data_IF_945736567778
#
_entry.id   IF_945736567778
#
_cell.length_a   1.000
_cell.length_b   1.000
_cell.length_c   1.000
_cell.angle_alpha   90.00
_cell.angle_beta   90.00
_cell.angle_gamma   90.00
#
_symmetry.space_group_name_H-M   'P 1'
#
loop_
_entity.id
_entity.type
_entity.pdbx_description
1 polymer ?
#
# COMPACT_ATOMS: atom_id res chain seq x y z
N UNK A 1 1.83 17.30 -5.66
CA UNK A 1 2.86 16.88 -4.44
C UNK A 1 3.03 15.41 -4.92
N UNK A 2 4.24 14.99 -5.19
CA UNK A 2 4.86 13.61 -4.79
C UNK A 2 4.62 12.76 -4.35
N UNK A 3 3.93 11.49 -4.72
CA UNK A 3 3.61 10.26 -3.53
C UNK A 3 4.83 10.40 -1.94
N UNK A 4 5.86 10.57 -2.28
CA UNK A 4 7.52 10.29 -1.60
C UNK A 4 7.24 11.29 -1.04
N UNK A 5 6.98 12.80 -1.47
CA UNK A 5 6.74 13.38 -0.39
C UNK A 5 5.62 13.93 0.59
N UNK A 6 4.37 13.14 0.01
CA UNK A 6 3.02 13.23 0.42
C UNK A 6 3.48 12.03 1.73
N UNK A 7 3.71 10.96 1.94
CA UNK A 7 3.87 9.82 2.72
C UNK A 7 5.06 10.59 4.20
N UNK A 8 5.91 11.68 3.68
CA UNK A 8 6.49 12.05 4.75
C UNK A 8 6.17 12.13 6.32
N UNK A 9 6.16 11.60 7.58
CA UNK A 9 5.56 11.67 8.63
C UNK A 9 4.51 11.08 8.78
N UNK A 10 3.61 10.32 7.59
CA UNK A 10 2.48 9.79 7.91
C UNK A 10 2.72 7.68 7.47
N UNK A 11 3.73 7.74 7.55
CA UNK A 11 4.42 6.24 7.52
C UNK A 11 3.19 5.58 8.68
N UNK A 12 3.72 5.83 9.91
CA UNK A 12 2.74 5.13 11.14
C UNK A 12 1.55 5.21 10.71
N UNK A 13 0.58 6.11 10.34
CA UNK A 13 -0.61 6.13 10.27
C UNK A 13 -1.20 5.51 9.14
N UNK A 14 -0.27 5.13 8.29
CA UNK A 14 -0.58 4.17 6.88
C UNK A 14 -0.72 2.99 7.32
N UNK A 15 0.34 2.73 8.21
CA UNK A 15 0.61 1.43 8.60
C UNK A 15 -0.62 1.06 9.61
N UNK A 16 -0.95 1.69 10.54
CA UNK A 16 -2.11 1.74 11.58
C UNK A 16 -3.42 1.37 10.85
N UNK A 17 -3.88 2.30 9.96
CA UNK A 17 -4.62 2.21 8.95
C UNK A 17 -5.03 0.45 8.14
N UNK A 18 -4.25 0.59 7.37
CA UNK A 18 -3.96 -0.99 7.33
C UNK A 18 -4.40 -2.03 7.72
N UNK A 19 -3.26 -2.23 8.58
CA UNK A 19 -3.52 -2.76 10.17
C UNK A 19 -4.93 -3.11 10.79
N UNK A 20 -5.46 -1.59 10.97
CA UNK A 20 -6.71 -1.55 11.27
C UNK A 20 -7.50 -2.60 10.22
N UNK A 21 -8.18 -2.37 8.99
CA UNK A 21 -8.41 -3.51 8.17
C UNK A 21 -8.21 -4.93 8.58
N UNK A 22 -6.95 -5.08 8.76
CA UNK A 22 -6.92 -6.35 9.18
C UNK A 22 -6.32 -7.09 8.40
N UNK A 23 -5.30 -6.38 7.62
CA UNK A 23 -4.43 -6.15 6.70
C UNK A 23 -2.81 -6.52 7.67
N UNK A 24 -1.91 -7.48 7.17
CA UNK A 24 -0.52 -7.55 8.09
C UNK A 24 0.52 -7.06 6.84
N UNK A 25 1.76 -6.50 7.22
CA UNK A 25 3.22 -6.43 6.32
C UNK A 25 3.35 -5.58 5.38
N UNK A 26 2.19 -4.31 5.68
CA UNK A 26 2.67 -3.46 5.05
C UNK A 26 3.44 -2.47 4.35
N UNK A 27 3.55 -2.70 2.85
CA UNK A 27 4.97 -1.93 2.34
C UNK A 27 4.77 -1.12 1.54
N UNK A 28 5.51 -0.23 1.06
CA UNK A 28 5.86 0.63 -0.15
C UNK A 28 6.61 0.38 -1.14
N UNK A 29 5.96 0.29 -2.48
CA UNK A 29 6.79 -0.32 -3.55
C UNK A 29 6.43 0.58 -4.85
N UNK A 30 7.62 0.04 -6.05
CA UNK A 30 7.08 1.32 -7.32
C UNK A 30 7.36 2.38 -7.12
N UNK A 31 7.42 3.84 -7.76
CA UNK A 31 7.97 4.54 -8.16
C UNK A 31 8.38 5.84 -6.80
N UNK A 32 7.69 5.54 -5.98
CA UNK A 32 7.94 6.36 -4.46
C UNK A 32 9.17 5.75 -4.06
N UNK A 33 9.00 4.25 -3.60
CA UNK A 33 9.91 3.22 -3.21
C UNK A 33 11.10 3.60 -3.70
N UNK A 34 11.37 3.84 -5.24
CA UNK A 34 12.31 3.80 -5.78
C UNK A 34 12.83 5.45 -5.64
N UNK A 35 12.43 6.69 -5.62
CA UNK A 35 12.66 7.77 -5.34
C UNK A 35 12.66 8.19 -6.80
N UNK A 36 12.05 8.00 -8.06
CA UNK A 36 11.85 8.54 -9.39
C UNK A 36 10.35 8.73 -9.49
N UNK A 37 9.40 9.21 -8.62
CA UNK A 37 8.23 9.64 -9.05
C UNK A 37 7.92 10.80 -9.04
N UNK A 38 7.01 11.37 -10.05
CA UNK A 38 6.53 12.59 -9.87
C UNK A 38 5.34 13.04 -9.59
N UNK A 39 4.82 14.66 -9.82
CA UNK A 39 3.44 14.79 -9.58
C UNK A 39 2.92 14.40 -10.54
N UNK A 40 1.90 13.65 -9.88
CA UNK A 40 0.80 12.78 -10.58
C UNK A 40 1.00 11.27 -10.66
N UNK A 41 2.23 11.00 -9.78
CA UNK A 41 2.58 9.59 -9.76
C UNK A 41 1.71 8.84 -8.49
N UNK A 42 1.36 7.86 -8.29
CA UNK A 42 0.11 6.73 -7.73
C UNK A 42 0.88 6.52 -6.57
N UNK A 43 0.61 6.55 -5.18
CA UNK A 43 1.39 5.86 -4.51
C UNK A 43 0.84 4.29 -4.50
N UNK A 44 1.72 3.43 -4.61
CA UNK A 44 1.78 1.84 -4.76
C UNK A 44 1.95 1.17 -3.42
N UNK A 45 0.96 0.70 -2.42
CA UNK A 45 0.88 -0.05 -1.54
C UNK A 45 0.92 -1.49 -1.23
N UNK A 46 1.53 -2.59 -0.92
CA UNK A 46 1.59 -3.42 -0.44
C UNK A 46 0.88 -4.04 1.13
N UNK A 47 -0.12 -5.00 1.03
CA UNK A 47 -0.12 -5.08 1.88
C UNK A 47 -0.50 -6.94 1.96
N UNK A 48 -0.68 -7.57 2.95
CA UNK A 48 -1.04 -9.22 2.72
C UNK A 48 -1.89 -9.91 4.03
N UNK A 49 -3.01 -10.40 3.43
CA UNK A 49 -4.14 -10.93 4.29
C UNK A 49 -3.82 -12.06 5.08
N UNK A 50 -3.67 -11.94 6.16
CA UNK A 50 -2.87 -12.93 7.21
C UNK A 50 -4.51 -14.79 7.04
N UNK A 51 -3.63 -15.54 7.70
CA UNK A 51 -4.82 -16.54 7.58
C UNK A 51 -5.71 -16.46 8.20
N UNK A 52 -5.71 -15.74 9.10
CA UNK A 52 -6.82 -15.34 10.43
C UNK A 52 -8.22 -14.13 9.64
N UNK A 53 -7.56 -13.59 8.56
CA UNK A 53 -8.50 -13.01 7.86
C UNK A 53 -9.21 -13.67 6.49
N UNK A 54 -8.34 -14.51 6.06
CA UNK A 54 -8.74 -15.23 5.15
C UNK A 54 -10.28 -15.30 4.94
N UNK A 55 -10.86 -14.79 3.58
CA UNK A 55 -12.29 -14.42 3.18
C UNK A 55 -13.23 -13.40 4.36
N UNK A 56 -12.55 -13.29 4.90
CA UNK A 56 -13.29 -11.69 5.53
C UNK A 56 -13.04 -10.38 4.96
N UNK A 57 -11.91 -10.22 3.98
CA UNK A 57 -11.51 -8.73 3.61
C UNK A 57 -12.20 -9.06 2.22
N UNK A 58 -13.25 -8.11 1.82
CA UNK A 58 -14.03 -7.84 0.71
C UNK A 58 -13.34 -7.15 -0.14
N UNK A 59 -13.92 -7.04 -1.35
CA UNK A 59 -13.02 -5.90 -2.32
C UNK A 59 -13.75 -4.40 -2.00
N UNK A 60 -14.84 -4.48 -1.19
CA UNK A 60 -15.66 -3.10 -0.41
C UNK A 60 -14.22 -2.71 0.26
N UNK A 61 -13.82 -3.42 1.37
CA UNK A 61 -13.44 -3.44 2.27
C UNK A 61 -12.08 -2.44 2.00
N UNK A 62 -11.43 -3.09 0.84
CA UNK A 62 -9.99 -2.57 0.36
C UNK A 62 -10.75 -1.09 -0.62
N UNK A 63 -11.33 -1.29 -1.26
CA UNK A 63 -12.05 0.60 -2.06
C UNK A 63 -12.27 1.35 -0.79
N UNK A 64 -12.76 1.22 0.24
CA UNK A 64 -13.31 1.73 1.33
C UNK A 64 -11.37 2.08 1.97
N UNK A 65 -10.70 1.30 2.25
CA UNK A 65 -9.09 2.00 2.76
C UNK A 65 -8.69 2.38 2.14
N UNK A 66 -8.72 2.19 0.19
CA UNK A 66 -7.90 2.92 -0.05
C UNK A 66 -8.80 4.43 -0.37
N UNK A 67 -9.57 4.84 -0.54
CA UNK A 67 -10.49 6.01 0.10
C UNK A 67 -9.74 6.76 1.11
N UNK A 68 -9.74 6.28 2.32
CA UNK A 68 -9.43 6.46 3.54
C UNK A 68 -8.05 6.91 3.46
N UNK A 69 -6.84 5.94 2.68
CA UNK A 69 -5.50 6.19 2.88
C UNK A 69 -5.41 7.72 1.97
N UNK A 70 -5.71 7.33 0.59
CA UNK A 70 -6.23 8.79 0.02
C UNK A 70 -6.09 10.47 0.53
N UNK A 71 -7.37 10.35 1.41
CA UNK A 71 -8.11 11.08 2.37
C UNK A 71 -6.72 11.85 3.34
N UNK A 72 -5.69 10.84 3.71
CA UNK A 72 -4.74 11.08 4.43
C UNK A 72 -4.16 11.57 3.75
N UNK A 73 -3.34 11.12 2.70
CA UNK A 73 -2.04 11.69 2.45
C UNK A 73 -1.93 12.70 1.22
N UNK A 74 -3.23 12.56 0.48
CA UNK A 74 -3.89 13.43 -0.58
C UNK A 74 -2.99 13.07 -2.05
N UNK A 75 -2.63 12.09 -2.04
CA UNK A 75 -2.53 11.91 -3.15
C UNK A 75 -2.91 10.05 -3.70
N UNK A 76 -3.51 9.91 -5.54
CA UNK A 76 -3.92 8.90 -5.35
C UNK A 76 -3.25 7.28 -4.74
N UNK A 77 -4.01 6.56 -4.51
CA UNK A 77 -3.28 5.40 -3.70
C UNK A 77 -3.79 4.16 -4.26
N UNK A 78 -2.51 2.87 -4.48
CA UNK A 78 -3.30 1.92 -5.12
C UNK A 78 -2.66 0.98 -4.50
N UNK A 79 -3.67 -0.02 -3.96
CA UNK A 79 -3.31 -1.01 -2.74
C UNK A 79 -3.36 -1.88 -3.43
N UNK A 80 -2.24 -3.21 -3.35
CA UNK A 80 -2.19 -4.24 -3.68
C UNK A 80 -2.17 -5.08 -2.50
N UNK A 81 -2.77 -6.12 -2.87
CA UNK A 81 -2.68 -7.52 -2.47
C UNK A 81 -1.51 -8.67 -2.28
N UNK A 82 -0.47 -9.32 -1.86
CA UNK A 82 0.41 -9.82 -1.60
C UNK A 82 -0.48 -11.41 -2.12
N UNK A 83 -1.25 -11.64 -1.47
CA UNK A 83 -2.24 -13.02 -1.77
C UNK A 83 -2.27 -13.20 -3.42
N UNK A 84 -3.25 -12.46 -3.83
CA UNK A 84 -3.33 -12.00 -5.46
C UNK A 84 -2.45 -12.30 -6.40
N UNK A 85 -0.98 -11.85 -5.93
CA UNK A 85 -0.29 -11.13 -6.65
C UNK A 85 0.83 -12.70 -7.54
N UNK A 86 1.02 -12.93 -8.52
CA UNK A 86 1.91 -13.67 -9.30
C UNK A 86 3.36 -13.71 -9.10
N UNK A 87 4.06 -14.69 -8.29
CA UNK A 87 5.04 -14.88 -8.22
C UNK A 87 6.58 -14.61 -8.35
N UNK A 88 6.27 -14.26 -10.15
CA UNK A 88 6.86 -13.34 -10.99
C UNK A 88 7.04 -11.93 -10.55
N UNK A 89 6.05 -11.66 -10.16
CA UNK A 89 5.66 -9.92 -9.71
C UNK A 89 6.20 -9.73 -8.51
N UNK A 90 5.56 -10.39 -8.06
CA UNK A 90 6.14 -10.46 -6.36
C UNK A 90 7.20 -10.36 -6.35
N UNK A 91 8.09 -11.57 -6.91
CA UNK A 91 9.73 -10.93 -6.72
C UNK A 91 10.56 -10.31 -7.39
N UNK A 92 9.90 -9.42 -8.39
CA UNK A 92 10.29 -8.16 -8.77
C UNK A 92 9.99 -6.83 -7.87
N UNK A 93 9.18 -7.20 -7.18
CA UNK A 93 8.62 -6.21 -5.88
C UNK A 93 9.73 -6.34 -5.40
N UNK A 94 9.71 -7.56 -4.40
CA UNK A 94 10.69 -7.37 -3.45
C UNK A 94 11.77 -6.94 -3.50
N UNK A 95 12.27 -6.66 -4.69
CA UNK A 95 13.74 -6.04 -4.82
C UNK A 95 13.73 -4.39 -4.53
N UNK A 96 12.94 -3.99 -4.49
CA UNK A 96 12.60 -2.63 -4.13
C UNK A 96 11.56 -1.90 -2.75
N UNK A 97 10.88 -2.98 -2.53
CA UNK A 97 9.89 -2.39 -1.43
C UNK A 97 10.45 -2.11 -0.30
N UNK A 98 9.82 -1.52 0.40
CA UNK A 98 10.37 -0.64 1.57
C UNK A 98 9.29 -0.90 2.86
N UNK A 99 9.27 -1.19 3.94
CA UNK A 99 8.58 -1.71 4.74
C UNK A 99 8.23 -0.22 5.62
N UNK A 100 7.12 -0.33 5.73
CA UNK A 100 6.58 0.87 6.17
C UNK A 100 6.09 1.23 7.60
#
# INVERSE_FOLDING_TARGET
MKPSDAIRGEEGGIRRLIEAYGFIEPKLFGSAARGDDHEGSDLDLLATIPPTMAGKISLFDIAELEEELQAMVGVPVDLHVCNNMPEHLRQSIEREMVTL
#
